data_IF_723289529084
#
_entry.id   IF_723289529084
#
_cell.length_a   1.000
_cell.length_b   1.000
_cell.length_c   1.000
_cell.angle_alpha   90.00
_cell.angle_beta   90.00
_cell.angle_gamma   90.00
#
_symmetry.space_group_name_H-M   'P 1'
#
loop_
_entity.id
_entity.type
_entity.pdbx_description
1 polymer ?
#
# COMPACT_ATOMS: atom_id res chain seq x y z
N UNK A 1 -56.47 32.36 -59.87
CA UNK A 1 -55.87 30.70 -59.38
C UNK A 1 -54.57 31.06 -58.77
N UNK A 2 -53.48 31.17 -58.04
CA UNK A 2 -52.21 31.20 -58.05
C UNK A 2 -51.57 30.05 -57.31
N UNK A 3 -50.25 29.58 -58.31
CA UNK A 3 -49.75 28.30 -57.98
C UNK A 3 -49.00 28.73 -56.58
N UNK A 4 -49.21 27.55 -55.84
CA UNK A 4 -47.88 27.58 -54.99
C UNK A 4 -46.96 27.11 -55.09
N UNK A 5 -45.34 27.21 -55.26
CA UNK A 5 -44.56 26.58 -54.81
C UNK A 5 -44.04 26.83 -53.73
N UNK A 6 -43.62 25.31 -53.78
CA UNK A 6 -43.40 24.75 -52.46
C UNK A 6 -41.62 24.68 -52.91
N UNK A 7 -40.97 24.81 -51.90
CA UNK A 7 -39.50 25.29 -51.63
C UNK A 7 -39.32 23.85 -50.27
N UNK A 8 -38.86 23.17 -50.84
CA UNK A 8 -37.77 22.20 -50.17
C UNK A 8 -36.63 22.61 -49.95
N UNK A 9 -36.23 22.70 -48.61
CA UNK A 9 -35.34 22.86 -47.68
C UNK A 9 -34.13 21.33 -47.11
N UNK A 10 -33.37 21.50 -47.86
CA UNK A 10 -32.39 20.28 -47.94
C UNK A 10 -31.94 20.61 -46.51
N UNK A 11 -31.65 19.51 -45.94
CA UNK A 11 -31.27 19.05 -44.20
C UNK A 11 -29.93 18.83 -44.93
N UNK A 12 -28.34 19.24 -44.66
CA UNK A 12 -27.16 18.68 -44.81
C UNK A 12 -26.50 18.41 -43.41
N UNK A 13 -26.74 16.75 -43.16
CA UNK A 13 -26.45 16.46 -42.04
C UNK A 13 -24.50 16.58 -42.14
N UNK A 14 -23.88 17.80 -41.33
CA UNK A 14 -22.50 17.76 -40.66
C UNK A 14 -22.43 16.67 -39.95
N UNK A 15 -21.58 15.63 -40.27
CA UNK A 15 -20.90 14.79 -39.78
C UNK A 15 -19.19 15.86 -39.21
N UNK A 16 -20.00 15.43 -37.71
CA UNK A 16 -18.32 15.96 -37.05
C UNK A 16 -17.22 15.24 -37.12
N UNK A 17 -16.14 14.98 -37.34
CA UNK A 17 -14.76 14.49 -37.00
C UNK A 17 -15.00 13.63 -36.08
N UNK A 18 -14.77 12.32 -36.21
CA UNK A 18 -14.35 11.49 -34.31
C UNK A 18 -13.37 11.57 -34.26
N UNK A 19 -12.74 12.73 -33.20
CA UNK A 19 -11.12 13.05 -33.12
C UNK A 19 -10.98 11.76 -32.26
N UNK A 20 -9.77 11.03 -32.86
CA UNK A 20 -9.31 9.48 -32.16
C UNK A 20 -8.52 10.19 -30.70
N UNK A 21 -8.71 9.89 -30.11
CA UNK A 21 -8.37 9.95 -28.57
C UNK A 21 -6.87 9.08 -28.63
N UNK A 22 -5.81 9.87 -28.49
CA UNK A 22 -4.35 9.05 -28.68
C UNK A 22 -4.64 8.15 -27.70
N UNK A 23 -4.03 6.89 -28.17
CA UNK A 23 -3.63 5.94 -27.67
C UNK A 23 -2.82 6.01 -26.43
N UNK A 24 -3.51 6.17 -25.13
CA UNK A 24 -2.42 5.97 -24.18
C UNK A 24 -1.30 5.16 -24.39
N UNK A 25 -0.25 5.98 -23.73
CA UNK A 25 1.21 5.27 -23.82
C UNK A 25 1.18 3.14 -23.36
N UNK A 26 1.28 2.31 -23.56
CA UNK A 26 1.40 1.01 -23.24
C UNK A 26 1.84 1.20 -21.69
N UNK A 27 1.31 0.58 -20.50
CA UNK A 27 1.40 0.32 -19.18
C UNK A 27 2.52 -0.20 -18.91
N UNK A 28 3.29 -0.32 -17.89
CA UNK A 28 4.41 -1.06 -17.71
C UNK A 28 4.38 -2.11 -17.98
N UNK A 29 5.22 -3.29 -18.42
CA UNK A 29 5.33 -4.87 -19.09
C UNK A 29 5.51 -5.65 -18.33
N UNK A 30 4.70 -5.72 -16.85
CA UNK A 30 4.86 -6.11 -16.11
C UNK A 30 4.27 -7.67 -16.19
N UNK A 31 4.84 -8.90 -15.82
CA UNK A 31 4.05 -10.06 -15.71
C UNK A 31 2.76 -10.26 -15.00
N UNK A 32 2.11 -11.61 -15.65
CA UNK A 32 0.70 -11.69 -14.82
C UNK A 32 1.08 -13.08 -14.17
N UNK A 33 -0.09 -12.64 -13.15
CA UNK A 33 0.04 -14.13 -11.86
C UNK A 33 0.47 -13.49 -10.33
N UNK A 34 0.30 -14.49 -9.18
CA UNK A 34 0.24 -14.28 -8.41
C UNK A 34 1.68 -14.10 -7.25
N UNK A 35 1.89 -13.02 -7.01
CA UNK A 35 3.63 -12.31 -6.68
C UNK A 35 4.30 -12.19 -7.74
N UNK A 36 3.54 -11.54 -9.21
CA UNK A 36 4.19 -11.60 -10.18
C UNK A 36 5.80 -10.35 -10.21
N UNK A 37 6.68 -10.24 -11.21
CA UNK A 37 7.77 -9.65 -11.23
C UNK A 37 7.52 -8.35 -11.90
N UNK A 38 6.86 -7.12 -10.77
CA UNK A 38 7.07 -5.65 -11.32
C UNK A 38 8.29 -5.04 -12.03
N UNK A 39 9.29 -5.88 -12.16
CA UNK A 39 10.51 -5.86 -12.80
C UNK A 39 11.20 -4.05 -12.46
N UNK A 40 10.98 -3.87 -10.80
CA UNK A 40 11.35 -3.17 -9.82
C UNK A 40 10.37 -1.71 -10.47
N UNK A 41 9.51 -1.46 -11.21
CA UNK A 41 8.81 -0.56 -11.56
C UNK A 41 8.06 0.65 -9.92
N UNK A 42 8.26 1.69 -10.38
CA UNK A 42 7.52 2.33 -8.86
C UNK A 42 5.94 2.31 -9.20
N UNK A 43 5.10 1.71 -8.48
CA UNK A 43 3.85 1.70 -8.77
C UNK A 43 3.10 3.11 -8.47
N UNK A 44 3.58 3.87 -7.74
CA UNK A 44 2.83 5.24 -7.74
C UNK A 44 3.73 6.12 -7.95
N UNK A 45 3.21 7.58 -8.84
CA UNK A 45 4.03 8.50 -9.42
C UNK A 45 5.53 9.35 -8.71
N UNK A 46 6.16 9.61 -9.37
CA UNK A 46 7.50 10.14 -9.01
C UNK A 46 7.60 10.79 -8.04
N UNK A 47 6.43 11.55 -7.57
CA UNK A 47 6.37 12.60 -6.71
C UNK A 47 5.21 12.36 -5.69
N UNK A 48 5.14 11.30 -5.55
CA UNK A 48 4.14 10.62 -4.30
C UNK A 48 4.96 10.48 -3.12
N UNK A 49 4.44 10.91 -1.79
CA UNK A 49 5.18 10.71 -0.71
C UNK A 49 5.83 9.62 -0.31
N UNK A 50 5.32 8.51 -0.86
CA UNK A 50 5.87 7.21 -0.83
C UNK A 50 7.42 7.01 -0.94
N UNK A 51 7.56 8.40 -2.21
CA UNK A 51 9.11 8.17 -2.82
C UNK A 51 9.80 9.40 -2.66
N UNK A 52 9.44 10.48 -1.46
CA UNK A 52 10.22 11.16 -0.92
C UNK A 52 11.55 10.40 -0.45
N UNK A 53 12.51 11.05 -0.78
CA UNK A 53 13.89 10.79 0.26
C UNK A 53 13.68 11.49 1.25
N UNK A 54 13.95 10.97 2.82
CA UNK A 54 13.70 11.83 4.04
C UNK A 54 15.05 11.91 4.61
N UNK A 55 16.13 11.32 3.85
CA UNK A 55 16.95 10.91 4.62
C UNK A 55 17.90 12.70 5.29
N UNK A 56 17.31 13.65 4.82
CA UNK A 56 17.74 14.82 5.12
C UNK A 56 16.64 15.94 5.92
N UNK A 57 15.42 15.03 6.51
CA UNK A 57 14.39 15.91 6.88
C UNK A 57 14.90 15.92 8.26
N UNK A 58 14.02 17.34 9.00
CA UNK A 58 14.67 17.23 10.66
C UNK A 58 13.74 16.13 11.45
N UNK A 59 14.48 15.74 12.50
CA UNK A 59 13.83 14.92 13.50
C UNK A 59 12.84 15.72 14.41
N UNK A 60 11.61 14.63 14.30
CA UNK A 60 10.67 15.02 15.28
C UNK A 60 11.24 15.15 16.82
N UNK A 61 10.89 16.71 17.26
CA UNK A 61 11.17 16.91 18.84
C UNK A 61 10.82 15.65 20.12
N UNK A 62 9.90 15.05 19.51
CA UNK A 62 9.17 14.08 20.28
C UNK A 62 9.81 12.81 20.33
N UNK A 63 10.66 12.46 19.13
CA UNK A 63 11.16 11.02 18.66
C UNK A 63 11.62 9.99 19.73
N UNK A 64 12.29 10.38 20.38
CA UNK A 64 12.77 9.90 21.87
C UNK A 64 12.02 9.47 22.59
N UNK A 65 10.63 10.61 22.99
CA UNK A 65 9.61 10.21 23.60
C UNK A 65 8.96 8.77 22.85
N UNK A 66 8.66 8.91 22.25
CA UNK A 66 8.28 7.94 21.20
C UNK A 66 8.96 6.77 21.15
N UNK A 67 10.02 7.27 20.61
CA UNK A 67 10.93 5.50 20.36
C UNK A 67 11.01 4.87 21.51
N UNK A 68 10.95 5.59 22.89
CA UNK A 68 10.84 5.35 24.07
C UNK A 68 9.27 4.22 24.68
N UNK A 69 8.28 5.01 24.07
CA UNK A 69 6.88 4.33 24.41
C UNK A 69 7.01 3.14 23.62
N UNK A 70 7.28 2.66 22.34
CA UNK A 70 7.91 1.93 21.44
C UNK A 70 8.98 0.93 22.29
N UNK A 71 9.48 1.27 23.02
CA UNK A 71 10.23 0.30 23.49
C UNK A 71 11.68 0.60 22.48
N UNK A 72 12.81 0.67 23.40
CA UNK A 72 14.08 0.78 22.56
C UNK A 72 14.64 -0.54 22.03
N UNK A 73 14.37 -1.68 22.77
CA UNK A 73 14.99 -3.38 22.36
C UNK A 73 14.30 -4.10 21.16
N UNK A 74 12.52 -2.85 21.14
CA UNK A 74 12.09 -3.80 19.79
C UNK A 74 12.34 -4.00 18.99
N UNK A 75 13.20 -5.06 18.05
CA UNK A 75 13.51 -5.90 17.48
C UNK A 75 12.61 -5.27 15.86
N UNK A 76 13.26 -4.68 14.42
CA UNK A 76 13.16 -4.36 13.37
C UNK A 76 12.75 -6.18 12.93
N UNK A 77 11.41 -6.71 12.42
CA UNK A 77 10.87 -8.29 11.99
C UNK A 77 10.55 -7.87 10.43
N UNK A 78 11.41 -8.52 9.98
CA UNK A 78 10.56 -8.61 8.22
C UNK A 78 9.18 -9.76 8.83
N UNK A 79 8.51 -9.35 8.17
CA UNK A 79 6.74 -10.04 7.85
C UNK A 79 6.68 -10.38 6.80
N UNK A 80 7.54 -11.02 5.97
CA UNK A 80 7.66 -11.53 5.01
C UNK A 80 8.74 -12.28 5.11
N UNK A 81 8.84 -13.55 4.10
CA UNK A 81 9.67 -14.35 3.56
C UNK A 81 9.05 -15.54 2.92
N UNK A 82 9.66 -16.76 2.77
CA UNK A 82 9.01 -18.16 2.34
C UNK A 82 7.89 -18.70 2.67
N UNK A 83 7.85 -18.86 3.70
CA UNK A 83 6.54 -20.15 4.47
C UNK A 83 6.84 -20.07 5.85
N UNK A 84 5.57 -20.15 6.84
CA UNK A 84 6.04 -20.87 7.79
C UNK A 84 4.66 -21.68 8.31
N UNK A 85 4.82 -22.55 8.79
CA UNK A 85 3.09 -23.44 9.01
C UNK A 85 2.38 -24.08 7.71
N UNK A 86 3.14 -24.15 6.66
CA UNK A 86 2.70 -24.38 5.06
C UNK A 86 1.55 -23.41 4.65
N UNK A 87 1.91 -22.20 5.56
CA UNK A 87 1.44 -20.72 4.66
C UNK A 87 1.96 -19.37 3.97
N UNK A 88 2.32 -19.21 3.29
CA UNK A 88 3.38 -17.84 2.53
C UNK A 88 3.17 -16.91 3.87
N UNK A 89 4.60 -16.63 4.29
CA UNK A 89 4.51 -15.23 5.08
C UNK A 89 4.92 -13.80 4.29
N UNK A 90 3.59 -12.80 4.70
CA UNK A 90 3.92 -11.62 3.98
C UNK A 90 2.72 -11.45 3.32
N UNK A 91 2.25 -10.24 2.85
CA UNK A 91 0.55 -9.89 1.92
C UNK A 91 0.55 -10.23 0.35
N UNK A 92 0.37 -11.41 -0.39
CA UNK A 92 0.23 -11.89 -1.50
C UNK A 92 -0.38 -11.07 -2.36
N UNK A 93 -0.01 -10.75 -3.82
CA UNK A 93 -0.76 -10.06 -4.45
C UNK A 93 -0.83 -10.93 -6.07
N UNK A 94 -1.74 -10.44 -6.83
CA UNK A 94 -2.16 -10.99 -8.11
C UNK A 94 -2.14 -9.61 -9.07
N UNK A 95 -1.56 -10.24 -10.31
CA UNK A 95 -1.53 -9.11 -11.28
C UNK A 95 -2.08 -9.74 -12.54
N UNK A 96 -3.42 -8.86 -13.09
CA UNK A 96 -4.21 -9.14 -14.04
C UNK A 96 -4.20 -8.35 -15.03
N UNK A 97 -4.88 -8.52 -16.37
CA UNK A 97 -5.04 -8.04 -17.59
C UNK A 97 -6.36 -7.08 -17.27
N UNK A 98 -6.17 -6.36 -17.76
CA UNK A 98 -7.38 -5.09 -18.25
C UNK A 98 -8.48 -5.95 -18.41
N UNK A 99 -8.77 -6.83 -18.68
CA UNK A 99 -10.04 -8.04 -19.20
C UNK A 99 -10.49 -9.29 -18.54
N UNK A 100 -10.08 -9.29 -17.21
CA UNK A 100 -10.23 -9.91 -15.72
C UNK A 100 -11.41 -9.91 -15.66
N UNK A 101 -12.29 -10.73 -15.46
CA UNK A 101 -13.88 -10.47 -15.10
C UNK A 101 -14.05 -9.82 -13.88
N UNK A 102 -14.82 -8.63 -13.48
CA UNK A 102 -15.15 -8.20 -12.19
C UNK A 102 -16.46 -8.51 -11.75
N UNK A 103 -15.86 -8.76 -10.15
CA UNK A 103 -16.97 -9.21 -9.30
C UNK A 103 -17.53 -8.45 -8.24
N UNK A 104 -18.54 -8.84 -7.73
CA UNK A 104 -19.44 -7.85 -6.49
C UNK A 104 -18.39 -8.48 -5.27
N UNK A 105 -18.13 -6.90 -4.87
CA UNK A 105 -17.82 -7.46 -3.59
C UNK A 105 -18.85 -6.56 -2.87
N UNK A 106 -19.35 -7.33 -1.07
CA UNK A 106 -19.93 -6.65 0.22
C UNK A 106 -19.13 -6.53 1.12
N UNK A 107 -19.15 -5.11 1.34
CA UNK A 107 -18.64 -4.96 3.20
C UNK A 107 -19.42 -5.23 4.11
N UNK A 108 -18.80 -5.16 5.45
CA UNK A 108 -19.44 -5.28 6.64
C UNK A 108 -18.86 -4.85 7.66
N UNK A 109 -17.34 -4.02 7.44
CA UNK A 109 -17.17 -3.63 8.91
C UNK A 109 -17.10 -2.12 8.62
N UNK A 110 -16.29 -1.28 6.98
CA UNK A 110 -16.64 -0.23 6.79
C UNK A 110 -17.35 0.17 5.35
N UNK A 111 -18.33 -0.52 5.44
CA UNK A 111 -18.94 -0.50 4.00
C UNK A 111 -18.99 1.22 3.31
N UNK A 112 -19.13 2.23 4.29
CA UNK A 112 -19.30 3.86 3.78
C UNK A 112 -18.24 4.34 3.48
N UNK A 113 -17.09 3.61 4.13
CA UNK A 113 -15.54 4.03 4.08
C UNK A 113 -14.68 3.13 2.76
N UNK A 114 -16.07 1.91 1.94
CA UNK A 114 -15.07 1.22 0.64
C UNK A 114 -15.82 1.26 -0.32
N UNK A 115 -14.61 1.95 -1.45
CA UNK A 115 -14.92 1.69 -2.75
C UNK A 115 -15.98 0.55 -3.14
N UNK A 116 -17.26 0.78 -3.94
CA UNK A 116 -18.07 -0.37 -4.07
C UNK A 116 -17.74 -0.94 -5.03
N UNK A 117 -16.96 -1.11 -6.28
CA UNK A 117 -16.58 -1.73 -6.97
C UNK A 117 -17.33 -1.67 -8.37
N UNK A 118 -17.35 -2.68 -9.29
CA UNK A 118 -16.84 -3.88 -8.96
C UNK A 118 -15.44 -4.28 -8.88
N UNK A 119 -14.63 -5.14 -8.75
CA UNK A 119 -13.62 -5.59 -8.29
C UNK A 119 -13.35 -6.75 -9.00
N UNK A 120 -11.88 -6.50 -9.64
CA UNK A 120 -11.24 -7.87 -10.96
C UNK A 120 -10.43 -9.01 -10.31
N UNK A 121 -11.53 -9.32 -9.16
CA UNK A 121 -10.81 -10.67 -8.36
C UNK A 121 -10.74 -11.85 -9.34
N UNK A 122 -9.92 -12.71 -9.98
CA UNK A 122 -9.76 -13.73 -10.29
C UNK A 122 -10.41 -14.95 -8.70
N UNK A 123 -11.00 -15.94 -9.03
CA UNK A 123 -11.19 -16.91 -8.06
C UNK A 123 -10.15 -17.69 -7.29
N UNK A 124 -9.04 -17.70 -7.72
CA UNK A 124 -7.99 -18.19 -7.24
C UNK A 124 -6.94 -16.73 -6.99
N UNK A 125 -7.91 -15.91 -6.59
CA UNK A 125 -6.87 -14.87 -5.94
C UNK A 125 -5.77 -15.41 -4.70
N UNK A 126 -4.90 -15.44 -4.46
CA UNK A 126 -4.20 -15.41 -2.82
C UNK A 126 -4.43 -14.22 -1.87
N UNK A 127 -5.02 -15.31 -0.84
CA UNK A 127 -5.34 -14.44 0.62
C UNK A 127 -3.88 -14.81 1.75
N UNK A 128 -4.20 -13.71 1.82
CA UNK A 128 -3.12 -13.69 3.23
C UNK A 128 -3.10 -14.41 4.31
N UNK A 129 -2.12 -15.50 4.34
CA UNK A 129 -2.24 -16.71 5.51
C UNK A 129 -3.38 -17.53 4.83
N UNK A 130 -3.31 -17.36 3.67
CA UNK A 130 -3.70 -18.77 2.54
C UNK A 130 -5.72 -18.57 2.64
N UNK A 131 -6.01 -19.76 2.16
CA UNK A 131 -7.23 -19.76 2.01
C UNK A 131 -8.27 -20.41 3.66
N UNK A 132 -7.52 -20.72 4.39
CA UNK A 132 -8.01 -20.65 6.16
C UNK A 132 -7.07 -20.06 7.26
N UNK A 133 -6.64 -19.07 6.80
CA UNK A 133 -5.81 -18.34 7.35
C UNK A 133 -6.62 -16.99 8.16
N UNK A 134 -6.71 -17.18 9.49
CA UNK A 134 -7.20 -16.35 10.33
C UNK A 134 -7.58 -15.09 10.97
N UNK A 135 -5.84 -14.11 9.94
CA UNK A 135 -5.38 -12.90 10.24
C UNK A 135 -6.20 -12.37 9.21
N UNK A 136 -5.64 -11.33 9.13
CA UNK A 136 -6.12 -9.97 8.21
C UNK A 136 -6.75 -10.37 7.12
N UNK A 137 -6.55 -11.47 5.85
CA UNK A 137 -7.38 -11.68 5.05
C UNK A 137 -6.80 -10.83 4.23
N UNK A 138 -6.10 -10.42 3.80
CA UNK A 138 -5.88 -9.03 2.48
C UNK A 138 -6.17 -10.05 1.33
N UNK A 139 -6.72 -8.84 0.35
CA UNK A 139 -6.55 -9.74 -1.62
C UNK A 139 -6.34 -8.22 -2.12
N UNK A 140 -4.67 -8.74 -2.78
CA UNK A 140 -4.54 -7.32 -3.56
C UNK A 140 -4.13 -7.82 -5.02
N UNK A 141 -5.13 -6.98 -5.58
CA UNK A 141 -5.50 -6.84 -7.12
C UNK A 141 -4.62 -5.78 -8.50
N UNK A 142 -3.95 -6.17 -8.94
CA UNK A 142 -3.18 -5.32 -9.94
C UNK A 142 -3.71 -5.42 -11.28
N UNK A 143 -4.56 -4.47 -11.85
CA UNK A 143 -4.89 -4.19 -13.22
C UNK A 143 -3.41 -3.88 -14.08
N UNK A 144 -2.81 -4.25 -14.72
CA UNK A 144 -1.67 -3.81 -15.00
C UNK A 144 -1.97 -2.49 -16.30
N UNK A 145 -2.81 -3.00 -16.79
CA UNK A 145 -3.38 -2.31 -18.16
C UNK A 145 -4.27 -0.68 -17.91
N UNK A 146 -4.96 -0.92 -16.60
CA UNK A 146 -5.23 0.27 -16.36
C UNK A 146 -4.42 0.71 -15.50
N UNK A 147 -3.33 0.22 -14.79
CA UNK A 147 -2.65 0.63 -13.45
C UNK A 147 -3.53 1.30 -12.75
N UNK A 148 -4.25 0.44 -12.08
CA UNK A 148 -5.45 0.34 -11.04
C UNK A 148 -4.66 -0.85 -10.05
N UNK A 149 -5.00 -0.53 -8.58
CA UNK A 149 -4.72 -1.67 -7.84
C UNK A 149 -6.31 -1.63 -6.95
N UNK A 150 -6.63 -3.10 -6.41
CA UNK A 150 -7.94 -3.26 -5.87
C UNK A 150 -6.97 -3.76 -4.77
N UNK A 151 -7.35 -3.54 -3.51
CA UNK A 151 -7.36 -4.43 -2.08
C UNK A 151 -8.57 -4.33 -0.88
N UNK A 152 -8.81 -5.57 -0.70
CA UNK A 152 -9.60 -6.02 0.49
C UNK A 152 -9.08 -6.45 1.77
N UNK A 153 -9.51 -5.81 2.61
CA UNK A 153 -9.50 -5.98 4.45
C UNK A 153 -10.48 -7.35 4.50
N UNK A 154 -10.50 -8.52 5.76
CA UNK A 154 -10.88 -9.30 6.02
C UNK A 154 -11.60 -10.34 4.82
N UNK A 155 -10.96 -10.27 3.60
CA UNK A 155 -11.91 -10.96 2.24
C UNK A 155 -11.84 -12.40 2.55
N UNK A 156 -13.26 -12.62 2.07
CA UNK A 156 -13.85 -13.97 1.90
C UNK A 156 -14.46 -14.51 0.85
N UNK A 157 -14.44 -15.28 -0.41
CA UNK A 157 -15.33 -15.62 -1.29
C UNK A 157 -16.49 -15.86 -1.04
N UNK A 158 -17.73 -15.83 -1.92
CA UNK A 158 -19.42 -15.69 -1.10
C UNK A 158 -19.62 -16.76 -1.30
N UNK A 159 -19.58 -17.66 -2.06
CA UNK A 159 -19.51 -19.23 -2.82
C UNK A 159 -20.53 -18.81 -3.88
N UNK A 160 -20.67 -18.03 -4.30
CA UNK A 160 -21.79 -17.32 -5.48
C UNK A 160 -21.10 -16.70 -6.62
N UNK A 161 -19.78 -16.37 -6.39
CA UNK A 161 -18.67 -15.97 -7.57
C UNK A 161 -18.46 -14.57 -7.43
N UNK A 162 -18.53 -14.24 -5.92
CA UNK A 162 -18.31 -12.45 -5.62
C UNK A 162 -17.46 -13.24 -4.10
N UNK A 163 -17.24 -12.10 -3.14
CA UNK A 163 -16.96 -11.53 -2.12
C UNK A 163 -17.20 -10.69 -1.32
N UNK A 164 -16.86 -12.00 0.10
CA UNK A 164 -17.46 -10.40 1.38
C UNK A 164 -16.03 -9.92 2.02
N UNK A 165 -16.31 -8.75 2.00
CA UNK A 165 -14.81 -8.19 2.75
C UNK A 165 -15.22 -7.59 4.18
N UNK A 166 -14.49 -7.16 4.82
CA UNK A 166 -14.45 -5.95 5.87
C UNK A 166 -14.50 -4.74 5.34
N UNK A 167 -13.29 -4.14 4.82
CA UNK A 167 -13.50 -3.05 3.97
C UNK A 167 -12.46 -3.09 2.30
N UNK A 168 -12.42 -2.44 1.99
CA UNK A 168 -11.50 -2.30 0.63
C UNK A 168 -11.55 -1.12 0.09
N UNK A 169 -11.00 -0.89 -0.85
CA UNK A 169 -9.86 0.85 -1.69
C UNK A 169 -9.86 0.19 -3.08
N UNK A 170 -9.85 0.97 -3.94
CA UNK A 170 -9.51 1.07 -5.52
C UNK A 170 -8.81 2.58 -5.30
N UNK A 171 -7.39 2.24 -6.01
CA UNK A 171 -6.28 3.16 -5.94
C UNK A 171 -5.94 3.23 -7.96
N UNK A 172 -6.01 4.99 -8.08
CA UNK A 172 -5.31 5.22 -9.08
C UNK A 172 -3.82 5.18 -9.21
N UNK A 173 -2.78 4.16 -9.74
CA UNK A 173 -1.40 4.53 -9.05
C UNK A 173 -0.93 5.50 -9.96
N UNK A 174 -1.36 5.94 -11.47
CA UNK A 174 -1.86 7.09 -11.67
C UNK A 174 -0.84 8.31 -11.28
N UNK A 175 -1.94 8.43 -10.30
CA UNK A 175 -2.30 9.91 -9.38
C UNK A 175 -1.48 9.09 -8.28
N UNK A 176 -1.15 10.33 -7.23
CA UNK A 176 -1.46 10.55 -6.11
C UNK A 176 -2.32 10.64 -5.17
N UNK A 177 -3.46 9.42 -5.80
CA UNK A 177 -4.70 9.67 -4.26
C UNK A 177 -4.66 9.88 -3.26
N UNK A 178 -5.28 10.32 -2.53
CA UNK A 178 -5.80 10.06 -0.88
C UNK A 178 -6.78 9.56 -0.84
N UNK A 179 -7.18 8.63 0.42
CA UNK A 179 -8.36 8.70 0.86
C UNK A 179 -9.58 10.08 1.29
N UNK A 180 -10.76 10.49 1.27
CA UNK A 180 -11.41 11.14 2.08
C UNK A 180 -11.07 11.28 3.38
N UNK A 181 -10.51 12.41 3.91
CA UNK A 181 -10.27 12.19 5.53
C UNK A 181 -11.05 11.79 6.53
N UNK A 182 -10.84 10.90 7.13
CA UNK A 182 -11.23 9.81 8.31
C UNK A 182 -11.89 8.32 7.42
N UNK A 183 -11.22 8.18 6.48
CA UNK A 183 -11.88 6.85 5.57
C UNK A 183 -10.33 6.14 5.95
N UNK A 184 -11.02 4.77 6.52
CA UNK A 184 -9.79 3.82 6.00
C UNK A 184 -10.20 3.58 4.47
N UNK A 185 -8.94 2.42 4.53
CA UNK A 185 -8.97 1.77 2.99
C UNK A 185 -9.05 0.15 3.33
N UNK A 186 -8.21 -0.68 2.75
CA UNK A 186 -8.28 -1.82 3.35
C UNK A 186 -7.06 -2.25 4.32
N UNK A 187 -5.91 -0.90 4.25
CA UNK A 187 -5.26 -0.78 5.70
C UNK A 187 -5.95 0.34 6.83
N UNK A 188 -5.58 0.14 8.00
CA UNK A 188 -6.42 0.94 9.25
C UNK A 188 -6.07 2.49 8.99
N UNK A 189 -4.72 2.78 8.43
CA UNK A 189 -4.30 4.10 7.96
C UNK A 189 -5.09 4.74 7.11
N UNK A 190 -5.65 4.04 6.30
CA UNK A 190 -6.40 4.78 4.87
C UNK A 190 -5.00 4.84 3.82
N UNK A 191 -4.18 4.00 3.95
CA UNK A 191 -3.17 3.73 2.73
C UNK A 191 -3.23 2.72 1.47
N UNK A 192 -2.45 2.81 0.38
CA UNK A 192 -2.65 1.60 -0.12
C UNK A 192 -1.49 0.40 0.24
N UNK A 193 -1.78 -0.56 0.27
CA UNK A 193 -0.68 -1.75 1.12
C UNK A 193 0.82 -1.44 0.14
N UNK A 194 -0.35 -2.54 -1.37
CA UNK A 194 0.63 -3.37 -2.53
C UNK A 194 2.30 -2.17 -2.58
N UNK A 195 1.65 -0.82 -2.70
CA UNK A 195 2.98 -0.08 -2.99
C UNK A 195 4.06 0.33 -1.19
N UNK A 196 3.76 0.06 -0.29
CA UNK A 196 4.10 -0.13 0.50
C UNK A 196 5.07 -1.46 1.04
N UNK A 197 4.63 -2.19 0.04
CA UNK A 197 5.17 -4.05 0.37
C UNK A 197 6.85 -3.94 -0.10
N UNK A 198 7.67 -4.34 0.87
CA UNK A 198 9.02 -5.07 0.10
C UNK A 198 8.60 -6.25 -0.32
N UNK A 199 9.46 -6.16 -1.83
CA UNK A 199 9.27 -7.57 -2.82
C UNK A 199 10.50 -7.36 -3.62
N UNK A 200 10.98 -8.87 -3.36
CA UNK A 200 11.53 -10.09 -4.55
C UNK A 200 12.55 -9.50 -5.65
N UNK A 201 11.41 -8.70 -7.09
CA UNK A 201 11.99 -8.20 -7.87
C UNK A 201 12.71 -6.50 -7.57
N UNK A 202 12.54 -5.96 -6.49
CA UNK A 202 13.33 -5.02 -5.63
C UNK A 202 14.57 -5.23 -5.57
N UNK A 203 14.23 -6.15 -4.23
CA UNK A 203 15.80 -6.49 -3.61
C UNK A 203 16.94 -7.37 -3.97
N UNK A 204 16.32 -8.09 -4.77
CA UNK A 204 16.73 -9.18 -5.38
C UNK A 204 17.22 -8.45 -7.20
N UNK A 205 15.82 -8.13 -8.11
CA UNK A 205 16.33 -8.52 -9.01
C UNK A 205 16.86 -6.99 -9.40
N UNK A 206 15.91 -5.81 -9.43
CA UNK A 206 16.40 -4.13 -9.41
C UNK A 206 18.07 -4.05 -8.04
N UNK A 207 17.98 -5.02 -6.95
CA UNK A 207 19.30 -4.26 -6.23
C UNK A 207 18.96 -3.05 -5.37
N UNK A 208 17.61 -2.17 -5.27
CA UNK A 208 17.15 -1.07 -4.61
C UNK A 208 15.49 -0.81 -4.22
N UNK A 209 15.08 -0.84 -3.32
CA UNK A 209 13.92 -0.30 -2.59
C UNK A 209 13.85 1.12 -3.25
N UNK A 210 12.87 1.52 -3.53
CA UNK A 210 13.00 2.96 -4.03
C UNK A 210 11.48 3.80 -3.41
N UNK A 211 11.21 3.20 -2.12
CA UNK A 211 9.84 3.60 -1.48
C UNK A 211 9.62 3.32 0.27
N UNK A 212 9.24 4.14 0.48
CA UNK A 212 9.15 3.93 2.05
C UNK A 212 8.10 2.53 2.09
N UNK A 213 8.65 1.88 3.30
CA UNK A 213 8.09 0.56 3.64
C UNK A 213 7.33 0.60 4.67
N UNK A 214 5.93 0.02 4.19
CA UNK A 214 4.66 -0.09 5.06
C UNK A 214 5.48 -0.85 6.46
N UNK A 215 5.15 -0.35 8.06
CA UNK A 215 5.19 -1.49 8.80
C UNK A 215 3.96 -1.32 9.87
N UNK A 216 3.97 -1.85 11.21
CA UNK A 216 3.10 -2.09 12.05
C UNK A 216 3.95 -1.68 13.36
N UNK A 217 2.27 -1.02 14.59
CA UNK A 217 2.80 -1.01 16.00
C UNK A 217 2.00 -1.39 16.78
N UNK A 218 2.17 -1.87 17.88
CA UNK A 218 1.06 -2.58 18.56
C UNK A 218 0.13 -1.54 19.58
N UNK A 219 0.44 -0.35 19.76
CA UNK A 219 -0.41 0.82 19.78
C UNK A 219 -0.25 2.24 19.39
N UNK A 220 -1.14 2.83 18.84
CA UNK A 220 -1.19 4.27 18.23
C UNK A 220 -1.86 4.77 18.89
N UNK A 221 -1.94 6.20 18.45
CA UNK A 221 -2.99 7.34 18.66
C UNK A 221 -3.76 7.68 17.65
N UNK A 222 -5.00 8.49 18.56
CA UNK A 222 -6.11 9.16 17.57
C UNK A 222 -5.53 10.36 16.49
N UNK A 223 -4.71 10.22 15.65
CA UNK A 223 -4.30 10.98 14.98
C UNK A 223 -3.64 10.00 13.61
N UNK A 224 -3.37 11.08 12.41
CA UNK A 224 -2.67 10.67 11.56
C UNK A 224 -1.86 11.61 10.58
N UNK A 225 -0.59 11.42 9.97
CA UNK A 225 -0.43 11.96 8.74
C UNK A 225 -0.54 11.98 7.09
N UNK A 226 -0.99 12.90 6.40
CA UNK A 226 -0.75 12.64 5.37
C UNK A 226 0.37 12.19 4.60
N UNK A 227 0.14 11.19 3.91
CA UNK A 227 -0.74 11.24 2.89
C UNK A 227 -1.70 9.85 3.68
N UNK A 228 -1.45 9.34 5.14
CA UNK A 228 -2.49 8.97 5.52
C UNK A 228 -3.91 9.60 6.15
N UNK A 229 -5.07 9.08 6.02
CA UNK A 229 -6.29 9.71 5.83
C UNK A 229 -7.03 8.81 7.46
N UNK A 230 -6.35 8.09 7.91
CA UNK A 230 -7.18 7.69 9.40
C UNK A 230 -6.44 6.71 10.53
N UNK A 231 -7.11 7.14 11.55
CA UNK A 231 -6.48 6.04 12.44
C UNK A 231 -7.52 5.07 12.98
N UNK A 232 -6.68 4.19 13.54
CA UNK A 232 -7.34 3.05 14.45
C UNK A 232 -7.27 2.81 15.90
N UNK A 233 -6.70 3.85 16.32
CA UNK A 233 -7.17 4.27 17.83
C UNK A 233 -7.71 4.99 18.75
N UNK A 234 -8.25 4.93 20.20
CA UNK A 234 -9.21 5.70 20.42
C UNK A 234 -8.01 6.33 21.77
N UNK A 235 -6.98 6.24 21.90
CA UNK A 235 -5.68 7.00 22.79
C UNK A 235 -5.52 8.51 22.13
N UNK A 236 -5.28 8.99 23.03
CA UNK A 236 -5.09 10.77 23.08
C UNK A 236 -3.63 11.13 23.91
N UNK A 237 -2.70 9.68 24.14
CA UNK A 237 -1.20 9.84 24.48
C UNK A 237 -0.79 10.45 23.39
N UNK A 238 0.45 11.55 23.88
CA UNK A 238 0.67 12.30 23.11
C UNK A 238 2.18 11.93 22.77
N UNK A 239 2.76 11.15 23.23
CA UNK A 239 3.81 9.98 23.31
C UNK A 239 3.96 8.67 22.21
N UNK A 240 2.25 8.49 21.87
CA UNK A 240 1.87 7.08 21.18
C UNK A 240 2.30 8.07 19.74
N UNK A 241 2.44 7.11 18.49
CA UNK A 241 2.69 7.58 17.24
C UNK A 241 1.38 7.80 16.59
N UNK A 242 1.01 8.27 15.61
CA UNK A 242 -0.20 8.54 15.12
C UNK A 242 0.31 7.55 13.56
N UNK A 243 -1.14 7.52 12.87
CA UNK A 243 -0.86 6.61 11.92
C UNK A 243 -0.21 7.69 10.68
N UNK A 244 0.64 6.97 9.69
CA UNK A 244 1.15 7.68 8.82
C UNK A 244 2.30 8.10 9.02
N UNK A 245 2.86 7.92 10.58
CA UNK A 245 4.48 8.46 11.11
C UNK A 245 5.60 7.92 10.11
N UNK A 246 6.39 8.31 10.31
CA UNK A 246 7.81 8.14 9.29
C UNK A 246 8.80 7.88 10.53
N UNK A 247 9.32 6.74 10.34
CA UNK A 247 10.69 6.55 11.19
C UNK A 247 11.55 5.91 9.74
N UNK A 248 12.86 6.64 10.19
CA UNK A 248 14.19 6.39 8.86
C UNK A 248 15.26 5.86 10.12
N UNK A 249 16.24 4.91 9.35
CA UNK A 249 17.11 4.34 10.45
C UNK A 249 17.81 5.75 10.01
N UNK A 250 19.02 5.43 11.36
CA UNK A 250 19.74 6.49 11.18
C UNK A 250 21.12 6.44 10.45
N UNK A 251 21.39 7.84 9.96
CA UNK A 251 22.45 8.22 8.83
C UNK A 251 23.54 7.09 9.32
N UNK A 252 24.50 6.86 10.31
CA UNK A 252 25.73 6.79 10.66
C UNK A 252 25.40 4.61 10.85
N UNK A 253 23.95 4.53 10.92
CA UNK A 253 23.94 3.16 11.37
C UNK A 253 25.03 2.54 10.02
N UNK A 254 25.66 1.43 11.06
CA UNK A 254 26.68 1.04 9.69
C UNK A 254 25.91 -0.25 9.34
N UNK A 255 25.66 -0.50 8.03
CA UNK A 255 25.81 -1.36 6.62
C UNK A 255 26.47 -2.77 6.44
N UNK A 256 27.70 -2.42 6.83
CA UNK A 256 28.96 -3.34 6.02
C UNK A 256 28.98 -5.07 6.72
N UNK A 257 28.16 -5.16 7.43
CA UNK A 257 27.99 -6.18 8.14
C UNK A 257 26.88 -6.88 7.96
N UNK A 258 25.56 -6.82 7.29
CA UNK A 258 24.95 -6.96 6.66
C UNK A 258 24.83 -7.90 5.43
N UNK A 259 24.22 -8.96 4.86
CA UNK A 259 24.34 -9.90 3.33
C UNK A 259 23.50 -8.75 2.58
N UNK A 260 23.47 -8.81 1.17
CA UNK A 260 23.52 -7.27 0.51
C UNK A 260 21.66 -7.05 -0.37
N UNK A 261 20.97 -8.43 0.27
CA UNK A 261 19.69 -8.40 0.55
C UNK A 261 19.23 -7.48 1.64
N UNK A 262 19.60 -7.78 2.83
CA UNK A 262 19.41 -7.02 3.61
C UNK A 262 20.09 -5.12 3.70
N UNK A 263 21.20 -5.74 2.80
CA UNK A 263 21.57 -3.67 3.07
C UNK A 263 20.58 -3.16 2.07
N UNK A 264 19.73 -3.58 1.24
CA UNK A 264 18.93 -3.27 -0.14
C UNK A 264 17.87 -2.52 0.89
N UNK A 265 17.29 -3.50 1.66
CA UNK A 265 16.18 -3.05 2.70
C UNK A 265 16.50 -1.71 3.81
N UNK A 266 17.91 -2.36 4.26
CA UNK A 266 18.21 -1.08 5.30
C UNK A 266 18.80 -0.08 4.94
N UNK A 267 19.25 0.25 3.54
CA UNK A 267 19.26 1.80 3.05
C UNK A 267 18.02 2.22 2.35
N UNK A 268 16.91 1.68 2.14
CA UNK A 268 15.40 1.58 2.06
C UNK A 268 14.88 2.93 2.98
N UNK A 269 15.39 1.79 4.19
CA UNK A 269 14.78 2.59 5.47
C UNK A 269 15.95 3.50 6.31
N UNK A 270 16.68 3.81 5.32
CA UNK A 270 17.59 5.28 5.48
C UNK A 270 17.38 6.70 4.93
N UNK A 271 17.20 6.29 3.46
CA UNK A 271 16.67 7.36 2.40
C UNK A 271 15.20 7.51 2.56
N UNK A 272 14.54 6.37 2.34
CA UNK A 272 12.39 6.29 2.51
C UNK A 272 12.32 6.32 4.02
N UNK A 273 12.61 5.78 4.63
CA UNK A 273 12.33 5.39 5.96
C UNK A 273 11.33 3.84 5.64
N UNK A 274 10.68 3.92 6.80
CA UNK A 274 9.27 3.57 7.14
C UNK A 274 8.21 3.95 7.08
N UNK A 275 6.82 3.90 7.20
CA UNK A 275 5.54 4.62 7.16
C UNK A 275 4.46 3.75 7.80
N UNK A 276 4.13 4.37 9.49
CA UNK A 276 3.01 3.24 10.21
C UNK A 276 1.60 3.25 9.32
N UNK A 277 1.35 2.03 8.74
CA UNK A 277 -0.09 1.61 8.31
C UNK A 277 -0.99 1.58 8.58
N UNK A 278 -0.80 -0.02 10.46
CA UNK A 278 -1.71 -0.36 10.97
C UNK A 278 -1.13 -0.53 12.48
N UNK A 279 -2.02 -0.89 13.14
CA UNK A 279 -1.38 -1.64 14.43
C UNK A 279 -1.85 -3.35 14.20
N UNK A 280 -1.08 -3.72 14.48
CA UNK A 280 -0.60 -4.85 14.88
C UNK A 280 0.92 -5.33 15.62
N UNK A 281 1.80 -6.19 15.72
CA UNK A 281 3.06 -6.13 16.16
C UNK A 281 4.16 -4.86 15.66
N UNK A 282 5.06 -4.65 17.18
CA UNK A 282 6.09 -3.85 16.94
C UNK A 282 7.25 -4.16 16.15
N UNK A 283 7.41 -3.00 15.13
CA UNK A 283 8.36 -2.93 14.03
C UNK A 283 8.62 -4.43 13.11
N UNK A 284 6.89 -4.38 12.67
CA UNK A 284 6.90 -5.53 11.61
C UNK A 284 6.99 -5.02 10.08
N UNK A 285 7.93 -4.61 9.55
CA UNK A 285 8.12 -4.25 8.00
C UNK A 285 7.20 -5.23 7.25
N UNK A 286 6.16 -4.99 5.93
CA UNK A 286 5.83 -5.84 5.45
C UNK A 286 6.21 -6.08 4.26
N UNK A 287 6.01 -7.53 3.82
CA UNK A 287 6.72 -7.54 2.25
C UNK A 287 5.65 -8.35 1.71
N UNK A 288 5.89 -8.45 0.35
CA UNK A 288 5.47 -10.01 -0.51
C UNK A 288 6.23 -11.29 0.05
N UNK A 289 5.44 -12.31 0.11
CA UNK A 289 6.38 -13.62 0.02
C UNK A 289 6.66 -13.88 -1.43
N UNK A 290 7.72 -14.78 -1.25
CA UNK A 290 7.97 -15.18 -2.60
C UNK A 290 9.28 -16.38 -1.66
N UNK A 291 8.96 -17.89 -2.67
CA UNK A 291 9.78 -19.04 -2.38
C UNK A 291 11.73 -18.57 -2.99
N UNK A 292 11.58 -17.52 -3.10
CA UNK A 292 13.04 -17.68 -3.15
C UNK A 292 14.07 -16.38 -2.21
N UNK A 293 12.81 -15.95 -1.32
CA UNK A 293 13.60 -15.17 -0.27
C UNK A 293 14.93 -16.27 0.24
N UNK A 294 16.07 -15.20 0.52
CA UNK A 294 17.08 -16.21 1.81
C UNK A 294 16.67 -15.49 2.92
N UNK A 295 15.84 -16.78 4.05
CA UNK A 295 15.61 -16.34 5.41
C UNK A 295 16.85 -15.90 6.03
N UNK A 296 18.09 -16.27 5.67
CA UNK A 296 19.09 -16.31 6.54
C UNK A 296 19.35 -14.70 6.53
N UNK A 297 19.24 -14.10 5.48
CA UNK A 297 19.55 -12.76 5.01
C UNK A 297 18.53 -11.69 5.60
N UNK A 298 16.93 -12.32 5.48
CA UNK A 298 15.99 -11.73 5.97
C UNK A 298 15.90 -11.66 7.63
N UNK A 299 16.39 -12.44 8.63
CA UNK A 299 16.72 -12.93 9.93
C UNK A 299 17.71 -11.39 10.17
N UNK A 300 18.96 -11.02 9.41
CA UNK A 300 19.62 -10.46 9.84
C UNK A 300 18.70 -9.25 10.13
N UNK A 301 17.77 -8.11 9.68
CA UNK A 301 17.12 -7.57 9.79
C UNK A 301 16.65 -6.98 11.38
N UNK A 302 16.73 -8.29 12.11
CA UNK A 302 16.34 -8.48 13.28
C UNK A 302 17.33 -7.73 14.34
N UNK A 303 18.39 -7.41 13.81
CA UNK A 303 19.71 -6.82 14.58
C UNK A 303 19.51 -5.67 14.59
N UNK A 304 18.82 -4.62 13.72
CA UNK A 304 17.96 -3.49 13.95
C UNK A 304 17.23 -3.28 15.34
N UNK A 305 16.95 -2.11 16.11
CA UNK A 305 16.05 -2.37 16.88
C UNK A 305 15.47 -0.82 17.05
N UNK A 306 14.63 -0.53 17.36
CA UNK A 306 13.70 1.22 18.10
C UNK A 306 15.19 1.73 18.23
N UNK A 307 16.08 1.92 18.82
CA UNK A 307 16.91 2.61 19.45
C UNK A 307 17.95 3.07 18.45
N UNK A 308 17.71 2.47 16.92
CA UNK A 308 18.07 2.66 15.77
C UNK A 308 18.17 3.74 15.00
N UNK A 309 16.51 3.84 15.22
CA UNK A 309 16.04 4.81 14.12
C UNK A 309 15.75 6.53 15.18
N UNK A 310 15.21 7.22 14.09
CA UNK A 310 14.49 8.20 14.32
C UNK A 310 12.85 8.66 13.98
N UNK A 311 12.11 9.40 14.37
CA UNK A 311 11.16 9.76 14.12
C UNK A 311 11.36 11.23 13.11
N UNK A 312 10.97 11.31 11.84
CA UNK A 312 11.08 12.40 11.21
C UNK A 312 9.73 13.21 11.51
N UNK A 313 10.14 14.66 11.23
CA UNK A 313 8.74 15.93 11.74
C UNK A 313 7.93 15.80 11.68
N UNK A 314 6.89 15.62 12.10
CA UNK A 314 5.67 15.43 11.95
C UNK A 314 4.45 16.21 11.47
N UNK A 315 5.20 17.30 10.97
CA UNK A 315 4.47 18.50 10.15
C UNK A 315 2.97 18.20 9.18
N UNK A 316 2.15 18.63 10.13
CA UNK A 316 0.93 18.70 9.06
C UNK A 316 0.00 17.29 9.83
N UNK A 317 0.34 16.83 11.30
CA UNK A 317 -0.34 16.07 11.55
C UNK A 317 -1.67 16.19 11.74
N UNK A 318 -2.72 15.69 11.43
CA UNK A 318 -4.17 15.95 12.22
C UNK A 318 -4.80 14.80 12.93
N UNK A 319 -5.15 15.57 14.42
CA UNK A 319 -5.42 15.15 15.77
C UNK A 319 -6.58 15.14 15.80
N UNK A 320 -7.56 13.69 15.95
CA UNK A 320 -9.05 14.35 16.82
C UNK A 320 -8.88 14.67 18.19
N UNK A 321 -9.45 15.83 18.72
CA UNK A 321 -9.70 16.23 20.12
C UNK A 321 -10.34 15.59 20.82
N UNK A 322 -10.41 15.19 22.17
CA UNK A 322 -11.06 14.61 22.76
C UNK A 322 -12.60 16.04 22.69
N UNK A 323 -13.59 15.21 22.87
CA UNK A 323 -14.58 16.17 23.22
C UNK A 323 -14.86 16.47 24.58
N UNK A 324 -14.65 17.97 24.46
CA UNK A 324 -14.95 18.31 25.67
C UNK A 324 -16.23 18.56 26.71
#
# INVERSE_FOLDING_TARGET
MPIAIRCLAAFAFAVSPITSVPAQPPGPQVDLGINADLKGWRLLPNDSPWHRDISGDPVDPNSERILARIGWHKPLHPDFGTEHEGAPIGIPYIVVSGNQPRVRVTFTEAPQESDPGPYPIPRDAPIEGGPNGKGDRHVLVLDRDAWMLYELFNAFPDGKGGWRAGSGAIWNLKKNQERPPRWTSADAAGLPILPGLVRYDEVVGAGKVEHAIRFTLVKTRRAYIPPASHWASKAFDDDLPPMGMRMRLKADYDLSSFSPEAQVVLQALKTYGMMLADNGSDNFITGAPDPRWDMAALRQLRRVTTKDFEVVDMAGMVADQPRR
#
